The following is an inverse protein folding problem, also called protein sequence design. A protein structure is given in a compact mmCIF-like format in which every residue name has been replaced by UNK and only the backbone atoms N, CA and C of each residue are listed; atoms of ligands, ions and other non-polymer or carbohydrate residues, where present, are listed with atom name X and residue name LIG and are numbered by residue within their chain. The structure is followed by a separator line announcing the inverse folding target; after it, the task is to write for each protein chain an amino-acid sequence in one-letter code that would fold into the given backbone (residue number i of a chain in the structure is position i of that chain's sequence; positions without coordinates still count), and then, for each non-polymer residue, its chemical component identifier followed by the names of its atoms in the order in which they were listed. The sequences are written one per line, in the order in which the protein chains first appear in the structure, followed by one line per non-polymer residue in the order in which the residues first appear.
data_IF_386475545788
#
_entry.id   IF_386475545788
#
_cell.length_a   1.000
_cell.length_b   1.000
_cell.length_c   1.000
_cell.angle_alpha   90.00
_cell.angle_beta   90.00
_cell.angle_gamma   90.00
#
_symmetry.space_group_name_H-M   'P 1'
#
loop_
_entity.id
_entity.type
_entity.pdbx_description
1 polymer ?
#
# COMPACT_ATOMS: atom_id res chain seq x y z
N UNK A 1 -27.76 -14.55 11.53
CA UNK A 1 -28.72 -14.18 9.66
C UNK A 1 -29.02 -12.98 10.13
N UNK A 2 -29.06 -11.78 8.44
CA UNK A 2 -29.12 -10.27 8.43
C UNK A 2 -30.67 -10.82 7.72
N UNK A 3 -31.85 -9.57 8.81
CA UNK A 3 -33.00 -9.86 8.33
C UNK A 3 -33.02 -7.94 8.02
N UNK A 4 -33.81 -7.96 6.50
CA UNK A 4 -34.22 -6.14 6.60
C UNK A 4 -35.51 -6.19 6.35
N UNK A 5 -35.63 -5.16 7.61
CA UNK A 5 -37.41 -4.92 7.25
C UNK A 5 -37.82 -3.59 7.18
N UNK A 6 -39.03 -3.67 6.76
CA UNK A 6 -39.83 -1.95 6.32
C UNK A 6 -40.20 -1.21 7.74
N UNK A 7 -39.59 -0.19 7.92
CA UNK A 7 -39.75 0.45 8.88
C UNK A 7 -41.20 0.88 9.27
N UNK A 8 -42.08 1.41 7.89
CA UNK A 8 -43.33 1.23 7.90
C UNK A 8 -44.41 0.06 8.68
N UNK A 9 -43.65 -1.11 7.81
CA UNK A 9 -43.93 -2.49 8.15
C UNK A 9 -43.98 -2.62 10.11
N UNK A 10 -43.07 -2.04 10.39
CA UNK A 10 -42.37 -2.75 11.66
C UNK A 10 -43.54 -1.35 12.86
N UNK A 11 -43.57 -0.74 12.11
CA UNK A 11 -44.88 0.48 12.89
C UNK A 11 -46.24 0.07 13.21
N UNK A 12 -46.59 0.06 11.61
CA UNK A 12 -47.84 -0.56 11.78
C UNK A 12 -48.29 -2.46 12.24
N UNK A 13 -47.21 -2.86 12.29
CA UNK A 13 -47.60 -4.14 12.66
C UNK A 13 -47.88 -5.10 13.85
N UNK A 14 -48.20 -5.98 13.99
CA UNK A 14 -48.33 -6.22 15.51
C UNK A 14 -46.88 -6.69 16.02
N UNK A 15 -46.14 -6.76 17.08
CA UNK A 15 -45.59 -7.07 17.98
C UNK A 15 -44.75 -8.28 17.76
N UNK A 16 -43.71 -8.58 17.05
CA UNK A 16 -43.34 -9.90 16.45
C UNK A 16 -43.85 -10.26 15.11
N UNK A 17 -44.76 -10.25 14.68
CA UNK A 17 -45.43 -10.78 13.06
C UNK A 17 -44.71 -10.01 11.85
N UNK A 18 -43.94 -8.98 12.48
CA UNK A 18 -43.51 -8.64 10.81
C UNK A 18 -42.54 -9.99 10.07
N UNK A 19 -42.99 -9.80 9.11
CA UNK A 19 -42.29 -10.51 8.09
C UNK A 19 -40.89 -9.62 7.77
N UNK A 20 -39.57 -10.37 7.56
CA UNK A 20 -38.70 -9.68 6.77
C UNK A 20 -38.53 -9.20 5.31
N UNK A 21 -38.58 -7.99 4.65
CA UNK A 21 -38.53 -7.60 3.29
C UNK A 21 -37.57 -8.62 2.77
N UNK A 22 -36.23 -8.81 3.24
CA UNK A 22 -35.11 -9.71 2.65
C UNK A 22 -34.33 -10.14 3.66
N UNK A 23 -34.40 -11.22 3.57
CA UNK A 23 -32.83 -12.21 4.87
C UNK A 23 -31.67 -12.73 4.21
N UNK A 24 -31.25 -12.61 4.75
CA UNK A 24 -29.76 -14.11 4.23
C UNK A 24 -29.28 -14.38 5.44
N UNK A 25 -28.69 -15.72 5.65
CA UNK A 25 -28.23 -16.59 6.42
C UNK A 25 -27.10 -16.67 6.18
N UNK A 26 -25.77 -17.24 7.06
CA UNK A 26 -24.62 -17.67 6.64
C UNK A 26 -24.29 -18.54 7.72
N UNK A 27 -23.51 -19.64 7.33
CA UNK A 27 -23.29 -20.87 7.77
C UNK A 27 -21.73 -20.64 9.25
N UNK A 28 -21.15 -19.02 8.79
CA UNK A 28 -19.85 -19.33 9.52
C UNK A 28 -20.11 -17.42 9.23
N UNK A 29 -20.43 -17.12 10.61
CA UNK A 29 -19.60 -15.34 10.63
C UNK A 29 -19.37 -14.76 12.47
N UNK A 30 -18.37 -14.42 12.67
CA UNK A 30 -18.73 -14.07 13.81
C UNK A 30 -18.70 -12.38 14.35
N UNK A 31 -18.23 -11.97 13.05
CA UNK A 31 -18.75 -10.61 12.76
C UNK A 31 -19.15 -10.44 11.65
N UNK A 32 -20.13 -9.29 11.70
CA UNK A 32 -21.18 -8.38 10.56
C UNK A 32 -20.66 -6.92 10.19
N UNK A 33 -20.32 -6.57 8.87
CA UNK A 33 -19.94 -5.13 8.85
C UNK A 33 -20.91 -4.97 7.73
N UNK A 34 -22.12 -3.64 7.63
CA UNK A 34 -22.99 -3.92 6.91
C UNK A 34 -22.75 -2.18 6.20
N UNK A 35 -23.17 -1.77 4.56
CA UNK A 35 -23.26 -0.60 4.29
C UNK A 35 -24.28 -0.44 3.40
N UNK A 36 -25.01 0.73 3.96
CA UNK A 36 -26.36 1.25 2.94
C UNK A 36 -25.53 1.86 1.93
N UNK A 37 -26.47 1.25 0.61
CA UNK A 37 -26.44 2.73 -0.51
C UNK A 37 -27.15 3.46 -0.40
N UNK A 38 -26.44 5.07 -0.78
CA UNK A 38 -27.49 6.19 -0.11
C UNK A 38 -28.98 6.00 -1.14
N UNK A 39 -29.60 5.32 -1.77
CA UNK A 39 -30.61 5.30 -2.17
C UNK A 39 -31.72 4.05 -1.15
N UNK A 40 -31.11 3.55 -0.13
CA UNK A 40 -31.81 3.10 0.49
C UNK A 40 -32.36 1.24 0.27
N UNK A 41 -32.06 1.11 -1.33
CA UNK A 41 -32.06 0.12 -1.76
C UNK A 41 -31.54 -1.27 -2.04
N UNK A 42 -30.59 -1.21 -1.41
CA UNK A 42 -29.36 -2.09 -1.76
C UNK A 42 -28.12 -1.92 -0.06
N UNK A 43 -28.10 -3.00 0.33
CA UNK A 43 -27.38 -3.40 1.30
C UNK A 43 -26.08 -4.19 0.84
N UNK A 44 -24.58 -3.95 1.24
CA UNK A 44 -23.87 -4.65 1.42
C UNK A 44 -23.32 -4.83 2.51
N UNK A 45 -22.97 -6.43 2.55
CA UNK A 45 -22.96 -7.19 4.10
C UNK A 45 -21.37 -8.04 4.03
N UNK A 46 -19.98 -7.50 4.57
CA UNK A 46 -19.17 -8.30 4.87
C UNK A 46 -19.53 -8.83 5.84
N UNK A 47 -18.93 -10.38 5.76
CA UNK A 47 -18.90 -11.18 7.12
C UNK A 47 -17.39 -11.42 7.27
N UNK A 48 -17.38 -11.42 8.67
CA UNK A 48 -15.52 -12.19 8.84
C UNK A 48 -15.55 -12.91 9.73
N UNK A 49 -14.73 -14.26 9.71
CA UNK A 49 -14.77 -14.98 10.89
C UNK A 49 -13.27 -14.63 11.47
N UNK A 50 -12.96 -14.97 12.95
CA UNK A 50 -12.09 -15.36 13.64
C UNK A 50 -10.78 -15.94 13.73
N UNK A 51 -10.99 -16.96 13.16
CA UNK A 51 -10.44 -18.03 12.64
C UNK A 51 -10.31 -18.79 11.42
N UNK A 52 -9.38 -18.68 10.57
CA UNK A 52 -9.22 -19.53 9.15
C UNK A 52 -8.88 -20.69 9.35
N UNK A 53 -10.16 -21.88 8.82
CA UNK A 53 -9.95 -23.19 9.18
C UNK A 53 -8.72 -23.82 8.07
N UNK A 54 -8.36 -23.08 6.89
CA UNK A 54 -7.05 -23.32 6.39
C UNK A 54 -6.43 -23.45 6.95
N UNK A 55 -5.70 -22.13 7.84
CA UNK A 55 -4.59 -22.34 8.65
C UNK A 55 -3.25 -20.82 7.58
N UNK A 56 -4.33 -20.52 6.31
CA UNK A 56 -3.21 -20.08 5.44
C UNK A 56 -3.45 -18.59 5.73
N UNK A 57 -4.57 -17.80 6.64
CA UNK A 57 -4.50 -16.73 7.02
C UNK A 57 -4.71 -16.25 8.73
N UNK A 58 -4.07 -15.02 9.19
CA UNK A 58 -4.29 -14.82 10.24
C UNK A 58 -5.17 -14.35 10.87
N UNK A 59 -5.84 -14.07 9.54
CA UNK A 59 -7.02 -12.74 9.50
C UNK A 59 -8.19 -13.38 9.93
N UNK A 60 -8.61 -14.67 9.30
CA UNK A 60 -9.96 -15.20 9.56
C UNK A 60 -10.29 -15.30 7.41
N UNK A 61 -10.97 -15.66 7.50
CA UNK A 61 -12.33 -15.48 6.17
C UNK A 61 -13.07 -14.28 6.15
N UNK A 62 -13.05 -13.64 5.13
CA UNK A 62 -14.21 -12.71 5.17
C UNK A 62 -14.72 -12.42 3.38
N UNK A 63 -16.16 -12.75 3.46
CA UNK A 63 -16.83 -12.88 2.10
C UNK A 63 -17.71 -11.61 2.34
N UNK A 64 -18.37 -10.97 1.24
CA UNK A 64 -18.71 -10.23 0.82
C UNK A 64 -19.98 -10.09 0.06
N UNK A 65 -21.33 -9.87 0.76
CA UNK A 65 -22.39 -9.92 -0.03
C UNK A 65 -23.23 -8.80 -0.34
N UNK A 66 -23.89 -8.98 -1.67
CA UNK A 66 -24.89 -8.17 -1.59
C UNK A 66 -26.50 -8.07 -1.83
N UNK A 67 -27.46 -7.39 -0.93
CA UNK A 67 -28.66 -8.06 -1.20
C UNK A 67 -29.53 -6.35 -1.27
N UNK A 68 -30.59 -6.71 -2.18
CA UNK A 68 -31.50 -5.87 -2.64
C UNK A 68 -32.58 -5.77 -0.98
N UNK A 69 -33.19 -4.50 -0.66
CA UNK A 69 -33.92 -4.34 0.16
C UNK A 69 -35.57 -5.09 -0.40
N UNK A 70 -35.37 -5.48 -1.70
CA UNK A 70 -36.81 -6.02 -2.48
C UNK A 70 -37.01 -7.01 -2.33
N UNK A 71 -35.68 -8.27 -1.85
CA UNK A 71 -35.52 -9.42 -2.00
C UNK A 71 -35.71 -10.14 -3.03
N UNK A 72 -35.43 -9.43 -4.11
CA UNK A 72 -35.56 -10.38 -5.88
C UNK A 72 -34.45 -10.03 -6.07
N UNK A 73 -32.57 -9.73 -5.50
CA UNK A 73 -31.76 -9.90 -5.44
C UNK A 73 -30.47 -10.36 -4.32
N UNK A 74 -29.89 -11.30 -4.25
CA UNK A 74 -28.83 -11.61 -3.31
C UNK A 74 -28.24 -12.57 -4.20
N UNK A 75 -26.71 -11.55 -3.45
CA UNK A 75 -25.36 -13.10 -4.37
C UNK A 75 -24.53 -12.93 -3.61
N UNK A 76 -23.04 -13.08 -3.27
CA UNK A 76 -21.97 -13.48 -2.77
C UNK A 76 -21.65 -12.64 -3.97
N UNK A 77 -20.10 -11.52 -4.07
CA UNK A 77 -19.20 -10.93 -4.80
C UNK A 77 -18.10 -12.03 -4.94
N UNK A 78 -18.17 -11.81 -6.31
CA UNK A 78 -16.75 -12.73 -6.13
C UNK A 78 -15.41 -12.17 -6.99
N UNK A 79 -14.63 -12.18 -5.44
CA UNK A 79 -13.15 -11.98 -5.53
C UNK A 79 -12.73 -13.00 -5.96
N UNK A 80 -11.56 -12.32 -6.68
CA UNK A 80 -10.41 -13.04 -7.98
C UNK A 80 -8.74 -13.33 -7.25
N UNK A 81 -8.56 -12.81 -6.23
CA UNK A 81 -7.92 -12.93 -5.32
C UNK A 81 -7.77 -12.99 -3.87
N UNK A 82 -7.00 -13.91 -3.39
CA UNK A 82 -7.29 -14.12 -2.31
C UNK A 82 -6.99 -13.32 -1.11
N UNK A 83 -7.48 -13.32 0.17
CA UNK A 83 -6.97 -12.76 1.23
C UNK A 83 -8.21 -11.94 1.93
N UNK A 84 -7.86 -11.02 3.36
CA UNK A 84 -9.27 -10.23 3.60
C UNK A 84 -9.45 -9.22 2.91
N UNK A 85 -10.52 -8.81 2.49
CA UNK A 85 -11.39 -7.58 2.43
C UNK A 85 -10.75 -6.08 3.15
N UNK A 86 -10.02 -5.62 2.57
CA UNK A 86 -9.64 -4.32 3.74
C UNK A 86 -10.76 -3.28 4.24
N UNK A 87 -11.56 -3.05 2.79
CA UNK A 87 -12.44 -2.13 2.66
C UNK A 87 -13.36 -2.18 1.65
N UNK A 88 -14.78 -1.74 0.93
CA UNK A 88 -15.67 -1.87 0.35
C UNK A 88 -16.83 -0.51 0.55
N UNK A 89 -17.03 0.12 -0.54
CA UNK A 89 -18.00 1.49 -0.45
C UNK A 89 -18.61 1.38 -1.20
N UNK A 90 -19.93 2.19 -1.19
CA UNK A 90 -21.14 2.47 -2.01
C UNK A 90 -20.76 3.58 -2.85
N UNK A 91 -20.73 3.75 -4.15
CA UNK A 91 -20.70 5.00 -4.38
C UNK A 91 -21.82 6.07 -4.41
N UNK A 92 -21.66 7.31 -4.27
CA UNK A 92 -23.22 8.26 -3.88
C UNK A 92 -24.22 7.82 -4.91
N UNK A 93 -23.73 7.47 -5.95
CA UNK A 93 -25.12 7.12 -6.89
C UNK A 93 -26.02 6.30 -6.60
N UNK A 94 -25.57 5.08 -5.50
CA UNK A 94 -26.23 4.31 -5.43
C UNK A 94 -26.30 3.10 -6.55
N UNK A 95 -25.29 3.07 -7.41
CA UNK A 95 -25.17 2.02 -8.93
C UNK A 95 -24.23 1.42 -9.10
N UNK A 96 -23.01 1.54 -7.80
CA UNK A 96 -22.10 1.11 -8.09
C UNK A 96 -21.56 1.30 -6.47
N UNK A 97 -20.32 0.38 -6.53
CA UNK A 97 -19.35 0.22 -5.00
C UNK A 97 -17.99 -0.24 -5.42
N UNK A 98 -17.17 -0.11 -4.95
CA UNK A 98 -15.34 -0.65 -4.95
C UNK A 98 -15.41 -1.02 -4.01
N UNK A 99 -14.15 -2.56 -4.46
CA UNK A 99 -13.80 -3.29 -2.77
C UNK A 99 -12.42 -3.20 -3.21
N UNK A 100 -11.57 -3.31 -2.11
CA UNK A 100 -10.21 -3.61 -1.61
C UNK A 100 -10.01 -4.26 -0.80
N UNK A 101 -9.44 -6.02 -1.72
CA UNK A 101 -9.32 -7.06 -0.96
C UNK A 101 -8.02 -8.07 -1.72
N UNK A 102 -7.76 -8.86 -0.86
CA UNK A 102 -6.64 -9.42 -1.18
C UNK A 102 -5.29 -8.81 -0.05
N UNK A 103 -4.36 -10.18 -0.11
CA UNK A 103 -2.96 -9.67 0.51
C UNK A 103 -2.61 -8.67 -0.03
N UNK A 104 -1.93 -7.92 0.68
CA UNK A 104 -0.97 -7.01 0.38
C UNK A 104 0.14 -7.24 -0.93
N UNK A 105 -0.10 -6.38 -2.07
CA UNK A 105 -0.59 -4.93 -1.73
C UNK A 105 -2.13 -5.80 -2.56
N UNK A 106 -3.39 -4.73 -2.05
CA UNK A 106 -4.60 -4.57 -2.21
C UNK A 106 -5.11 -4.32 -3.34
N UNK A 107 -5.82 -5.62 -4.36
CA UNK A 107 -6.56 -5.48 -5.52
C UNK A 107 -7.75 -4.47 -5.22
N UNK A 108 -7.71 -3.34 -5.92
CA UNK A 108 -9.40 -2.60 -6.27
C UNK A 108 -9.66 -2.81 -7.58
N UNK A 109 -11.17 -3.26 -6.92
CA UNK A 109 -11.63 -3.02 -8.46
C UNK A 109 -13.28 -2.67 -7.84
N UNK A 110 -13.87 -1.86 -9.53
CA UNK A 110 -15.43 -1.20 -8.89
C UNK A 110 -16.52 -2.18 -9.73
N UNK A 111 -17.70 -2.34 -9.06
CA UNK A 111 -18.87 -3.27 -9.44
C UNK A 111 -19.87 -2.77 -9.16
N UNK A 112 -20.72 -3.21 -10.44
CA UNK A 112 -21.52 -2.51 -10.63
C UNK A 112 -22.86 -2.88 -9.68
N UNK A 113 -24.07 -2.68 -9.12
CA UNK A 113 -25.10 -2.75 -8.38
C UNK A 113 -25.84 -4.10 -8.62
N UNK A 114 -25.36 -4.52 -10.06
CA UNK A 114 -25.50 -5.87 -10.21
C UNK A 114 -24.72 -7.31 -9.96
N UNK A 115 -23.22 -6.54 -9.40
CA UNK A 115 -22.14 -7.61 -8.73
C UNK A 115 -20.92 -7.69 -10.31
N UNK A 116 -21.10 -7.08 -11.38
CA UNK A 116 -20.54 -7.20 -12.57
C UNK A 116 -19.47 -6.34 -12.33
N UNK A 117 -18.45 -6.90 -12.82
CA UNK A 117 -17.06 -6.27 -12.97
C UNK A 117 -16.77 -4.77 -13.66
N UNK A 118 -16.84 -3.81 -13.42
CA UNK A 118 -16.82 -2.64 -14.00
C UNK A 118 -15.45 -2.07 -14.97
N UNK A 119 -14.22 -1.83 -13.42
CA UNK A 119 -12.88 -1.50 -13.99
C UNK A 119 -12.15 -2.02 -12.72
N UNK A 120 -11.29 -2.77 -13.41
CA UNK A 120 -9.89 -2.90 -12.01
C UNK A 120 -8.89 -1.61 -11.85
N UNK A 121 -8.87 -1.42 -10.37
CA UNK A 121 -8.35 -0.19 -10.72
C UNK A 121 -6.98 -0.75 -10.17
N UNK A 122 -6.20 -2.09 -10.40
CA UNK A 122 -4.94 -2.56 -10.16
C UNK A 122 -4.38 -2.69 -8.61
N UNK A 123 -3.24 -3.22 -8.74
CA UNK A 123 -2.99 -3.78 -7.25
C UNK A 123 -1.99 -2.59 -6.34
N UNK A 124 -2.20 -2.12 -5.11
CA UNK A 124 -1.71 -1.36 -4.20
C UNK A 124 -1.74 -1.41 -2.91
N UNK A 125 -0.83 -0.98 -2.13
CA UNK A 125 -0.72 -1.14 -1.15
C UNK A 125 -1.83 0.15 -0.19
N UNK A 126 -2.94 -0.33 -0.35
CA UNK A 126 -4.24 0.64 -0.48
C UNK A 126 -5.31 -0.48 0.55
N UNK A 127 -5.97 0.12 1.90
CA UNK A 127 -6.77 0.09 2.85
C UNK A 127 -7.97 0.48 3.49
N UNK A 128 -8.19 1.99 2.51
CA UNK A 128 -9.18 2.62 2.72
C UNK A 128 -10.32 3.58 1.26
N UNK A 129 -10.67 3.24 1.02
CA UNK A 129 -11.90 3.69 0.08
C UNK A 129 -12.86 5.15 0.67
N UNK A 130 -12.94 5.70 0.02
CA UNK A 130 -13.71 7.12 0.18
C UNK A 130 -14.24 8.33 -0.66
N UNK A 131 -15.34 8.24 -1.34
CA UNK A 131 -15.85 8.89 -2.18
C UNK A 131 -16.45 10.45 -2.03
N UNK A 132 -15.90 11.37 -2.75
CA UNK A 132 -16.24 12.52 -2.75
C UNK A 132 -18.06 13.00 -2.21
N UNK A 133 -18.72 13.03 -1.88
CA UNK A 133 -20.31 14.23 -1.63
C UNK A 133 -21.21 13.78 -3.18
N UNK A 134 -20.33 14.16 -4.43
CA UNK A 134 -21.03 13.88 -5.46
C UNK A 134 -20.72 13.02 -6.61
N UNK A 135 -20.27 11.77 -5.86
CA UNK A 135 -19.90 10.71 -6.19
C UNK A 135 -18.75 10.91 -7.61
N UNK A 136 -18.45 11.93 -8.09
CA UNK A 136 -17.42 12.35 -9.32
C UNK A 136 -15.68 11.75 -8.86
N UNK A 137 -15.58 12.22 -8.12
CA UNK A 137 -13.78 11.65 -7.24
C UNK A 137 -14.12 10.76 -6.44
N UNK A 138 -13.33 10.02 -6.42
CA UNK A 138 -13.07 8.98 -5.15
C UNK A 138 -10.90 8.98 -4.97
N UNK A 139 -10.79 8.90 -3.43
CA UNK A 139 -9.75 8.50 -2.88
C UNK A 139 -9.87 7.36 -2.52
N UNK A 140 -8.12 6.24 -3.19
CA UNK A 140 -7.50 5.10 -2.69
C UNK A 140 -6.27 5.12 -1.21
N UNK A 141 -6.52 5.62 -0.08
CA UNK A 141 -5.72 5.78 0.69
C UNK A 141 -5.11 4.24 1.74
N UNK A 142 -3.95 4.19 1.44
CA UNK A 142 -3.07 3.62 2.60
C UNK A 142 -2.46 3.41 3.77
N UNK A 143 -3.51 3.73 5.00
CA UNK A 143 -3.39 4.07 6.19
C UNK A 143 -2.75 3.16 6.91
N UNK A 144 -2.56 3.62 8.34
CA UNK A 144 -2.39 2.35 9.60
C UNK A 144 -0.62 2.42 9.19
N UNK A 145 -0.34 0.62 8.88
CA UNK A 145 0.70 0.13 9.12
C UNK A 145 1.39 0.32 7.38
N UNK A 146 0.58 1.02 6.65
CA UNK A 146 0.80 1.77 5.19
C UNK A 146 1.70 2.65 4.99
N UNK A 147 2.07 3.24 3.90
CA UNK A 147 2.94 4.30 3.70
C UNK A 147 2.23 5.79 3.93
N UNK A 148 0.74 5.84 3.77
CA UNK A 148 0.19 6.93 3.72
C UNK A 148 -0.23 7.78 2.60
N UNK A 149 0.33 6.84 1.44
CA UNK A 149 -0.01 7.57 0.07
C UNK A 149 -1.44 7.36 0.05
N UNK A 150 -2.18 8.55 -0.83
CA UNK A 150 -3.49 8.81 -1.07
C UNK A 150 -3.50 8.75 -2.56
N UNK A 151 -4.51 7.66 -3.32
CA UNK A 151 -4.30 8.11 -5.07
C UNK A 151 -5.70 8.38 -5.07
N UNK A 152 -6.06 9.51 -6.19
CA UNK A 152 -7.11 10.77 -6.54
C UNK A 152 -7.09 10.02 -7.62
N UNK A 153 -9.11 9.21 -8.12
CA UNK A 153 -9.27 8.81 -9.28
C UNK A 153 -10.51 9.80 -9.83
N UNK A 154 -10.97 10.09 -11.10
CA UNK A 154 -12.09 10.52 -11.73
C UNK A 154 -12.64 9.12 -12.13
N UNK A 155 -14.01 9.16 -11.37
CA UNK A 155 -14.77 8.07 -11.99
C UNK A 155 -15.43 8.07 -13.56
N UNK A 156 -15.58 8.83 -14.12
CA UNK A 156 -15.48 9.02 -15.51
C UNK A 156 -14.58 8.98 -16.28
N UNK A 157 -13.36 8.70 -15.49
CA UNK A 157 -12.11 8.46 -16.43
C UNK A 157 -11.60 7.93 -16.04
N UNK A 158 -11.45 6.58 -15.44
CA UNK A 158 -11.30 5.14 -14.81
C UNK A 158 -10.47 4.53 -16.10
N UNK A 159 -10.39 4.76 -17.18
CA UNK A 159 -9.66 4.07 -18.15
C UNK A 159 -8.20 4.96 -18.59
N UNK A 160 -8.35 6.34 -17.77
CA UNK A 160 -6.91 7.23 -17.78
C UNK A 160 -6.23 6.94 -16.62
N UNK A 161 -6.33 6.29 -15.67
CA UNK A 161 -5.92 6.14 -14.41
C UNK A 161 -6.04 6.39 -13.48
N UNK A 162 -5.06 6.60 -12.24
CA UNK A 162 -5.33 7.96 -10.99
C UNK A 162 -5.00 9.55 -11.44
N UNK A 163 -5.70 10.54 -11.51
CA UNK A 163 -5.44 11.61 -11.66
C UNK A 163 -4.11 12.24 -10.61
N UNK A 164 -4.29 11.66 -9.49
CA UNK A 164 -3.24 11.91 -8.73
C UNK A 164 -2.52 11.44 -7.60
N UNK A 165 -1.33 11.71 -7.23
CA UNK A 165 -0.95 11.15 -6.03
C UNK A 165 -0.72 11.68 -4.81
N UNK A 166 -0.99 11.58 -3.52
CA UNK A 166 -0.29 12.75 -2.43
C UNK A 166 0.47 11.88 -1.55
N UNK A 167 0.99 12.39 -0.49
CA UNK A 167 1.80 11.73 0.31
C UNK A 167 1.28 12.73 2.02
N UNK A 168 0.05 11.48 2.31
CA UNK A 168 -0.44 11.82 3.57
C UNK A 168 -0.03 10.82 4.80
N UNK A 169 1.19 10.86 5.25
CA UNK A 169 2.34 10.04 5.64
C UNK A 169 1.53 9.86 7.26
N UNK A 170 1.32 8.91 7.76
CA UNK A 170 0.66 8.87 9.87
C UNK A 170 -0.45 9.60 9.58
N UNK A 171 -1.17 9.38 8.74
CA UNK A 171 -2.43 10.10 8.47
C UNK A 171 -3.49 9.17 9.30
N UNK A 172 -4.27 8.80 10.00
CA UNK A 172 -5.44 8.02 10.30
C UNK A 172 -6.42 8.19 10.30
N UNK A 173 -7.30 9.51 9.63
CA UNK A 173 -8.49 9.97 9.19
C UNK A 173 -8.20 10.62 8.04
N UNK A 174 -9.38 10.35 7.26
CA UNK A 174 -9.31 10.84 5.68
C UNK A 174 -11.09 11.27 5.66
N UNK A 175 -11.20 12.61 5.20
CA UNK A 175 -12.66 13.19 5.33
C UNK A 175 -12.88 13.86 4.04
N UNK A 176 -13.72 14.01 3.20
CA UNK A 176 -13.99 14.79 1.77
C UNK A 176 -14.76 16.27 2.61
N UNK A 177 -14.69 17.88 1.65
CA UNK A 177 -15.40 18.60 2.24
C UNK A 177 -16.75 18.02 2.28
N UNK A 178 -17.33 18.96 2.39
CA UNK A 178 -18.68 18.77 2.16
C UNK A 178 -19.29 19.40 0.62
N UNK A 179 -18.51 20.02 -0.40
CA UNK A 179 -18.62 21.02 -1.52
C UNK A 179 -17.88 19.67 -2.43
N UNK A 180 -16.91 18.82 -2.02
CA UNK A 180 -16.15 17.98 -2.25
C UNK A 180 -14.96 18.51 -3.09
N UNK A 181 -14.45 19.79 -2.85
CA UNK A 181 -13.57 20.14 -3.21
C UNK A 181 -12.04 19.75 -2.43
N UNK A 182 -12.42 19.55 -1.44
CA UNK A 182 -11.14 19.59 -0.31
C UNK A 182 -11.37 17.87 0.34
N UNK A 183 -9.70 17.50 0.63
CA UNK A 183 -9.64 16.97 1.17
C UNK A 183 -9.12 16.83 2.80
N UNK A 184 -9.54 15.99 3.93
CA UNK A 184 -9.33 16.89 5.23
C UNK A 184 -8.20 15.30 5.42
N UNK A 185 -7.17 15.17 5.78
CA UNK A 185 -6.20 14.37 6.40
C UNK A 185 -5.38 14.56 7.93
N UNK A 186 -5.87 14.09 9.11
CA UNK A 186 -5.61 13.87 10.75
C UNK A 186 -4.34 12.90 10.69
N UNK A 187 -3.32 13.17 11.40
CA UNK A 187 -2.49 12.42 12.31
C UNK A 187 -2.86 12.85 13.71
N UNK A 188 -3.82 11.34 14.21
CA UNK A 188 -4.22 11.47 15.75
C UNK A 188 -3.44 10.84 16.68
N UNK A 189 -3.85 11.62 17.98
CA UNK A 189 -2.91 11.06 19.26
C UNK A 189 -3.07 9.67 19.90
N UNK A 190 -4.15 9.19 19.93
CA UNK A 190 -4.19 7.69 20.05
C UNK A 190 -3.51 7.22 19.82
N UNK A 191 -3.07 6.73 18.11
CA UNK A 191 -1.98 6.12 16.95
C UNK A 191 -0.92 6.59 17.34
N UNK A 192 -0.35 7.78 17.01
CA UNK A 192 0.48 8.50 16.81
C UNK A 192 0.67 10.15 17.64
N UNK A 193 1.92 9.81 18.27
CA UNK A 193 2.05 10.96 19.39
C UNK A 193 2.85 12.78 18.57
N UNK A 194 3.37 11.53 17.48
CA UNK A 194 4.21 12.90 16.88
C UNK A 194 3.42 13.26 15.68
N UNK A 195 4.11 14.58 15.05
CA UNK A 195 3.07 15.71 14.05
C UNK A 195 1.49 15.14 13.88
N UNK A 196 1.00 15.27 14.82
CA UNK A 196 -0.44 15.57 15.26
C UNK A 196 -0.54 16.74 14.48
N UNK A 197 -1.69 16.79 13.92
CA UNK A 197 -2.69 17.89 13.06
C UNK A 197 -3.64 17.69 12.36
N UNK A 198 -3.78 18.46 11.23
CA UNK A 198 -4.67 17.94 10.26
C UNK A 198 -3.94 19.16 8.92
N UNK A 199 -4.15 18.08 7.48
CA UNK A 199 -3.79 18.78 6.11
C UNK A 199 -4.84 18.96 5.43
N UNK A 200 -5.01 19.52 4.92
CA UNK A 200 -6.32 20.28 4.15
C UNK A 200 -5.81 20.06 2.58
N UNK A 201 -6.30 19.06 1.83
CA UNK A 201 -5.47 19.13 -0.19
C UNK A 201 -6.59 19.44 -0.83
N UNK A 202 -6.25 19.72 -1.78
CA UNK A 202 -7.45 20.40 -2.74
C UNK A 202 -7.64 18.93 -3.89
N UNK A 203 -8.95 18.71 -4.30
CA UNK A 203 -8.65 17.37 -5.28
C UNK A 203 -7.81 17.21 -6.75
N UNK A 204 -6.97 18.39 -6.72
CA UNK A 204 -5.67 18.33 -7.32
C UNK A 204 -4.63 17.66 -6.90
N UNK A 205 -4.73 17.46 -5.73
CA UNK A 205 -3.64 16.87 -4.93
C UNK A 205 -2.95 17.94 -4.16
N UNK A 206 -3.24 19.54 -4.43
CA UNK A 206 -2.22 20.15 -4.38
C UNK A 206 -2.40 20.75 -2.70
N UNK A 207 -1.65 20.38 -1.53
CA UNK A 207 -1.25 21.08 0.32
C UNK A 207 -1.62 22.56 0.04
N UNK A 208 -3.33 22.29 0.61
CA UNK A 208 -3.86 24.06 0.70
C UNK A 208 -3.49 24.57 2.55
N UNK A 209 -3.89 23.80 3.23
CA UNK A 209 -3.73 24.18 4.85
C UNK A 209 -2.71 23.30 5.37
N UNK A 210 -2.23 23.60 6.56
CA UNK A 210 -1.56 22.68 7.56
C UNK A 210 -1.65 23.20 8.85
N UNK A 211 -2.30 22.52 9.71
CA UNK A 211 -2.16 23.07 10.94
C UNK A 211 -1.77 21.55 11.86
N UNK A 212 -0.83 22.43 13.02
CA UNK A 212 -0.57 21.33 14.21
C UNK A 212 -0.79 21.47 15.37
N UNK A 213 -1.27 20.25 15.74
CA UNK A 213 -1.62 20.60 17.25
C UNK A 213 -0.94 19.69 18.05
N UNK A 214 -0.52 19.70 18.99
CA UNK A 214 -0.41 19.06 20.03
C UNK A 214 -1.52 17.90 20.39
N UNK A 215 -0.93 16.78 20.49
CA UNK A 215 -2.40 16.14 20.91
C UNK A 215 -3.93 16.04 20.40
N UNK A 216 -4.10 15.71 19.36
CA UNK A 216 -4.92 15.95 18.45
C UNK A 216 -5.92 14.74 18.59
N UNK A 217 -6.93 14.30 18.94
CA UNK A 217 -7.55 13.26 19.22
C UNK A 217 -8.68 13.24 18.32
N UNK A 218 -9.33 14.10 17.57
CA UNK A 218 -10.24 14.18 16.15
C UNK A 218 -10.37 15.35 15.51
N UNK A 219 -10.50 14.96 13.98
CA UNK A 219 -10.58 16.10 13.30
C UNK A 219 -11.48 15.54 12.16
N UNK A 220 -12.71 16.28 12.08
CA UNK A 220 -14.30 16.63 11.27
C UNK A 220 -13.94 17.72 10.31
N UNK A 221 -14.73 17.99 9.16
CA UNK A 221 -15.21 18.75 8.23
C UNK A 221 -16.73 19.54 9.17
N UNK A 222 -16.52 20.60 9.51
CA UNK A 222 -18.41 21.00 9.92
C UNK A 222 -18.84 20.37 9.61
N UNK A 223 -20.18 19.92 9.52
CA UNK A 223 -21.36 20.00 9.10
C UNK A 223 -21.83 20.83 8.12
N UNK A 224 -22.31 20.83 6.77
CA UNK A 224 -23.15 21.37 6.15
C UNK A 224 -23.84 20.62 5.70
N UNK A 225 -25.52 21.23 5.71
CA UNK A 225 -26.47 20.34 5.19
C UNK A 225 -27.01 20.81 3.74
N UNK A 226 -26.60 20.42 3.26
CA UNK A 226 -27.14 20.58 1.20
C UNK A 226 -27.70 19.37 1.40
N UNK A 227 -29.23 20.29 1.12
CA UNK A 227 -30.32 19.20 0.60
C UNK A 227 -29.86 18.20 -0.46
N UNK A 228 -28.99 18.49 -1.89
CA UNK A 228 -28.22 18.03 -2.80
C UNK A 228 -26.92 18.51 -2.39
N UNK A 229 -25.73 17.87 -2.35
CA UNK A 229 -24.53 18.47 -2.50
C UNK A 229 -24.31 19.39 -4.14
N UNK A 230 -23.64 20.56 -3.74
CA UNK A 230 -23.49 21.01 -4.89
C UNK A 230 -22.71 20.10 -6.18
N UNK A 231 -23.29 20.39 -7.68
CA UNK A 231 -22.88 20.04 -8.35
C UNK A 231 -20.90 20.08 -8.83
N UNK A 232 -20.68 18.87 -9.08
CA UNK A 232 -18.84 19.31 -9.37
C UNK A 232 -18.87 19.63 -10.82
N UNK A 233 -18.11 20.48 -10.89
CA UNK A 233 -17.50 21.09 -11.84
C UNK A 233 -16.91 19.58 -12.80
N UNK A 234 -17.54 20.19 -14.31
CA UNK A 234 -16.67 19.18 -15.79
C UNK A 234 -15.25 19.21 -15.95
N UNK A 235 -14.93 20.20 -15.47
CA UNK A 235 -13.05 20.43 -15.39
C UNK A 235 -13.08 20.34 -14.18
N UNK A 236 -11.86 20.17 -13.64
CA UNK A 236 -11.44 20.75 -11.91
C UNK A 236 -11.24 21.81 -11.80
N UNK A 237 -11.70 22.39 -10.73
CA UNK A 237 -10.90 23.76 -10.58
C UNK A 237 -9.77 24.06 -9.72
N UNK A 238 -9.63 25.37 -10.25
CA UNK A 238 -7.95 25.40 -9.88
C UNK A 238 -7.29 25.43 -8.40
N UNK A 239 -6.56 25.05 -7.57
CA UNK A 239 -6.41 24.79 -6.82
C UNK A 239 -5.98 26.41 -6.07
N UNK A 240 -6.58 26.79 -4.94
CA UNK A 240 -6.14 27.98 -3.92
C UNK A 240 -4.59 27.84 -3.90
N UNK A 241 -4.06 29.24 -3.31
CA UNK A 241 -2.75 29.57 -2.84
C UNK A 241 -2.47 28.75 -1.83
N UNK A 242 -2.01 27.88 -1.47
CA UNK A 242 -1.41 27.28 -0.27
C UNK A 242 -1.43 28.93 0.84
N UNK A 243 -1.99 28.21 2.17
CA UNK A 243 -1.48 29.33 3.77
C UNK A 243 0.26 28.83 3.66
N UNK A 244 0.22 30.13 4.29
CA UNK A 244 1.50 30.59 4.75
C UNK A 244 2.50 29.21 5.78
N UNK A 245 1.64 28.65 6.22
CA UNK A 245 1.59 27.17 7.09
C UNK A 245 2.52 26.38 5.77
N UNK A 246 1.09 25.89 5.01
CA UNK A 246 1.25 24.90 3.94
C UNK A 246 2.46 25.21 3.06
N UNK A 247 3.10 26.70 2.86
CA UNK A 247 3.92 27.16 2.08
C UNK A 247 5.21 26.59 2.59
N UNK A 248 5.39 26.80 4.20
CA UNK A 248 6.56 26.51 4.82
C UNK A 248 7.17 25.31 5.08
N UNK A 249 5.82 23.96 5.42
CA UNK A 249 6.11 22.76 5.11
C UNK A 249 6.48 22.27 3.15
N UNK A 250 5.79 22.79 2.30
CA UNK A 250 6.27 22.51 0.53
C UNK A 250 7.82 22.85 0.83
N UNK A 251 7.85 24.48 1.03
CA UNK A 251 9.78 24.37 1.10
C UNK A 251 10.54 23.67 1.98
N UNK A 252 10.14 23.34 2.49
CA UNK A 252 11.05 22.40 3.59
C UNK A 252 11.33 20.76 2.99
N UNK A 253 10.18 20.46 2.36
CA UNK A 253 10.15 18.93 1.27
C UNK A 253 11.08 18.95 0.32
N UNK A 254 11.05 20.43 -0.36
CA UNK A 254 11.46 20.56 -1.75
C UNK A 254 13.40 20.79 -1.53
N UNK A 255 13.37 21.38 -0.15
CA UNK A 255 14.81 21.17 0.28
C UNK A 255 15.40 19.98 0.52
N UNK A 256 14.54 18.89 1.47
CA UNK A 256 15.20 17.93 1.96
C UNK A 256 15.25 17.04 0.68
N UNK A 257 14.01 17.02 -0.58
CA UNK A 257 14.79 16.72 -1.87
C UNK A 257 15.74 16.86 -2.37
N UNK A 258 16.32 17.89 -2.11
CA UNK A 258 18.16 17.95 -3.39
C UNK A 258 18.83 16.88 -2.50
N UNK A 259 19.31 16.43 -3.98
CA UNK A 259 20.22 15.07 -3.31
C UNK A 259 21.57 15.73 -2.93
N UNK A 260 22.06 15.09 -1.23
CA UNK A 260 23.27 15.56 -0.55
C UNK A 260 24.11 15.05 -1.63
N UNK A 261 25.10 16.40 -1.99
CA UNK A 261 25.75 15.47 -3.25
C UNK A 261 26.54 14.04 -3.45
N UNK A 262 26.69 13.43 -3.81
CA UNK A 262 27.55 12.14 -3.89
C UNK A 262 29.12 12.48 -2.69
N UNK A 263 28.58 11.47 -1.75
CA UNK A 263 29.70 11.38 -0.77
C UNK A 263 30.84 11.70 -1.66
N UNK A 264 31.81 13.09 -1.42
CA UNK A 264 33.28 12.95 -2.14
C UNK A 264 34.38 12.73 -0.89
N UNK A 265 34.74 11.84 -0.88
CA UNK A 265 36.14 11.26 -0.29
C UNK A 265 36.78 12.78 0.41
N UNK A 266 37.76 12.69 1.36
CA UNK A 266 38.63 13.84 1.89
C UNK A 266 39.62 14.00 0.53
N UNK A 267 40.22 13.18 0.07
CA UNK A 267 41.33 13.24 -1.05
C UNK A 267 40.55 13.45 -2.28
N UNK A 268 39.70 13.82 -2.69
CA UNK A 268 38.91 14.08 -4.14
C UNK A 268 38.49 15.74 -3.86
N UNK A 269 38.49 16.11 -2.34
CA UNK A 269 37.94 17.50 -2.20
C UNK A 269 39.62 18.83 -2.68
N UNK A 270 40.39 18.23 -2.28
CA UNK A 270 41.51 18.84 -3.14
C UNK A 270 41.86 19.09 -4.53
N UNK A 271 40.94 17.98 -5.33
CA UNK A 271 41.02 17.75 -7.07
C UNK A 271 39.90 19.22 -7.56
N UNK A 272 40.55 20.21 -7.02
CA UNK A 272 39.93 21.59 -7.51
C UNK A 272 40.13 22.60 -8.53
N UNK A 273 39.54 22.48 -9.61
CA UNK A 273 39.66 23.61 -10.34
C UNK A 273 40.88 23.12 -11.65
N UNK A 274 40.35 21.95 -12.75
CA UNK A 274 40.77 22.62 -14.05
C UNK A 274 39.41 21.54 -14.86
N UNK A 275 38.54 21.14 -15.13
CA UNK A 275 37.46 21.12 -16.16
C UNK A 275 36.71 21.96 -16.98
N UNK A 276 37.30 22.92 -17.47
CA UNK A 276 37.37 23.58 -18.69
C UNK A 276 37.77 23.91 -19.65
N UNK A 277 38.68 22.70 -19.90
CA UNK A 277 39.64 22.79 -21.15
C UNK A 277 39.77 21.56 -21.79
N UNK A 278 38.72 20.60 -21.95
CA UNK A 278 39.29 19.34 -22.61
C UNK A 278 37.88 18.95 -23.85
N UNK A 279 37.11 20.26 -24.38
CA UNK A 279 36.04 20.34 -25.12
C UNK A 279 36.72 20.97 -26.17
N UNK A 280 37.77 21.47 -26.80
CA UNK A 280 38.19 22.22 -27.94
C UNK A 280 39.67 21.99 -28.57
N UNK A 281 39.64 20.88 -29.29
CA UNK A 281 40.74 20.79 -30.00
C UNK A 281 40.69 18.80 -30.91
N UNK A 282 39.85 19.04 -31.83
CA UNK A 282 40.19 18.32 -32.97
C UNK A 282 39.98 19.04 -34.35
N UNK A 283 41.00 19.13 -34.80
CA UNK A 283 41.28 19.30 -36.13
C UNK A 283 42.46 20.20 -36.04
N UNK A 284 43.28 19.02 -37.03
CA UNK A 284 44.11 19.61 -37.84
C UNK A 284 45.44 18.96 -37.70
N UNK A 285 45.68 17.71 -38.77
CA UNK A 285 46.56 17.41 -39.57
C UNK A 285 48.05 16.52 -39.42
N UNK A 286 48.20 15.72 -39.63
CA UNK A 286 49.35 14.95 -40.51
C UNK A 286 50.52 14.47 -39.92
N UNK A 287 50.86 13.02 -39.88
CA UNK A 287 52.11 12.46 -40.37
C UNK A 287 53.64 12.86 -39.58
N UNK A 288 54.81 11.92 -40.06
CA UNK A 288 54.77 10.41 -39.05
C UNK A 288 56.51 10.64 -38.76
N UNK A 289 56.88 9.88 -37.66
CA UNK A 289 58.02 9.40 -37.41
C UNK A 289 58.52 9.24 -36.19
N UNK A 290 59.05 8.10 -36.45
CA UNK A 290 59.58 6.58 -35.46
C UNK A 290 61.19 7.42 -35.21
N UNK A 291 62.17 7.17 -34.83
CA UNK A 291 62.35 6.09 -33.21
C UNK A 291 63.16 6.47 -31.82
N UNK A 292 63.32 5.11 -31.34
CA UNK A 292 64.51 4.79 -30.33
C UNK A 292 64.42 5.42 -29.25
N UNK A 293 64.31 4.28 -28.34
CA UNK A 293 64.82 3.67 -26.85
C UNK A 293 66.35 3.92 -26.66
N UNK A 294 67.07 3.93 -25.39
CA UNK A 294 67.51 3.36 -24.29
C UNK A 294 67.24 3.83 -22.63
N UNK A 295 67.06 2.89 -21.87
CA UNK A 295 68.03 2.73 -21.18
C UNK A 295 67.56 2.70 -19.42
N UNK A 296 67.98 1.68 -18.79
CA UNK A 296 69.07 1.36 -17.29
C UNK A 296 67.75 1.67 -16.32
N UNK A 297 67.36 1.14 -15.17
CA UNK A 297 68.08 0.41 -14.28
C UNK A 297 67.25 0.75 -12.74
N UNK A 298 67.26 0.59 -12.35
CA UNK A 298 67.56 -0.20 -10.37
C UNK A 298 66.51 -0.65 -9.34
N UNK A 299 66.41 -1.59 -9.11
CA UNK A 299 66.62 -2.32 -8.09
C UNK A 299 66.33 -1.91 -6.69
N UNK A 300 65.22 -2.36 -6.21
CA UNK A 300 65.50 -3.18 -4.78
C UNK A 300 63.79 -2.96 -3.87
N UNK A 301 63.33 -4.10 -3.11
CA UNK A 301 64.02 -5.26 -2.57
C UNK A 301 62.63 -5.87 -1.87
N UNK A 302 62.79 -6.90 -2.11
CA UNK A 302 61.57 -7.64 -1.26
C UNK A 302 61.15 -7.81 0.20
N UNK A 303 60.01 -8.69 0.54
CA UNK A 303 59.68 -9.04 1.49
C UNK A 303 58.31 -10.21 0.91
N UNK A 304 58.47 -11.46 1.31
CA UNK A 304 58.14 -12.90 1.02
C UNK A 304 57.65 -12.97 2.94
N UNK A 305 55.83 -13.43 2.66
CA UNK A 305 55.42 -13.90 3.55
C UNK A 305 54.44 -14.78 2.80
N UNK A 306 54.77 -16.50 3.39
CA UNK A 306 54.64 -17.49 2.49
C UNK A 306 52.66 -18.23 3.30
N UNK A 307 52.08 -18.67 2.02
CA UNK A 307 51.21 -20.06 2.98
C UNK A 307 50.00 -19.54 2.40
N UNK A 308 49.23 -20.17 1.59
CA UNK A 308 47.72 -20.82 1.53
C UNK A 308 47.80 -21.66 0.35
N UNK A 309 47.22 -22.88 0.78
CA UNK A 309 46.98 -24.02 -0.92
C UNK A 309 46.18 -23.80 -2.12
N UNK A 310 46.84 -24.09 -3.02
CA UNK A 310 45.61 -24.04 -4.37
C UNK A 310 44.46 -24.87 -4.52
N UNK A 311 43.46 -24.81 -4.66
CA UNK A 311 42.43 -25.90 -4.75
C UNK A 311 42.59 -25.99 -6.46
N UNK A 312 42.51 -27.27 -7.16
CA UNK A 312 42.29 -27.75 -8.67
C UNK A 312 40.99 -27.28 -8.80
N UNK A 313 40.87 -27.26 -10.23
CA UNK A 313 39.55 -27.30 -10.53
C UNK A 313 38.85 -28.75 -11.77
N UNK A 314 37.88 -28.92 -11.07
CA UNK A 314 37.20 -30.09 -11.40
C UNK A 314 36.64 -30.14 -12.78
N UNK A 315 36.23 -31.28 -13.46
CA UNK A 315 36.00 -31.62 -14.99
C UNK A 315 34.74 -30.79 -15.45
N UNK A 316 34.27 -30.91 -16.50
CA UNK A 316 32.52 -30.68 -17.20
C UNK A 316 31.91 -31.93 -17.45
N UNK A 317 30.86 -31.96 -17.13
CA UNK A 317 29.97 -33.16 -17.12
C UNK A 317 29.03 -33.05 -18.57
N UNK A 318 28.87 -34.42 -19.46
CA UNK A 318 28.69 -34.58 -20.72
C UNK A 318 27.09 -34.40 -20.38
N UNK A 319 26.20 -34.02 -22.10
CA UNK A 319 25.45 -33.86 -22.18
C UNK A 319 24.08 -35.36 -22.17
N UNK A 320 23.06 -35.24 -21.99
CA UNK A 320 21.58 -36.25 -22.29
C UNK A 320 20.57 -35.39 -22.53
N UNK A 321 20.65 -36.14 -23.48
CA UNK A 321 19.36 -35.41 -24.25
C UNK A 321 17.68 -36.07 -23.70
N UNK A 322 16.77 -35.18 -23.48
CA UNK A 322 15.40 -35.30 -23.69
C UNK A 322 14.38 -34.60 -23.04
N UNK A 323 13.89 -34.18 -23.63
CA UNK A 323 11.98 -34.26 -23.48
C UNK A 323 11.75 -33.07 -23.08
N UNK A 324 11.33 -32.12 -23.62
CA UNK A 324 9.92 -31.10 -24.17
C UNK A 324 8.98 -30.65 -22.58
N UNK A 325 8.90 -29.52 -22.57
CA UNK A 325 7.77 -28.41 -22.67
C UNK A 325 7.36 -28.37 -21.52
N UNK A 326 6.84 -27.01 -20.99
CA UNK A 326 5.73 -26.07 -20.39
C UNK A 326 6.65 -25.28 -19.63
N UNK A 327 6.66 -23.91 -19.67
CA UNK A 327 6.66 -23.06 -18.68
C UNK A 327 6.12 -22.51 -17.52
N UNK A 328 6.81 -21.95 -16.42
CA UNK A 328 6.18 -21.08 -15.99
C UNK A 328 7.05 -20.60 -14.69
N UNK A 329 7.37 -19.40 -14.80
CA UNK A 329 7.51 -18.10 -13.97
C UNK A 329 7.57 -18.37 -12.42
N UNK A 330 8.24 -18.92 -12.06
CA UNK A 330 8.29 -18.17 -10.78
C UNK A 330 9.84 -17.62 -9.51
N UNK A 331 9.69 -16.39 -9.63
CA UNK A 331 11.00 -16.73 -8.69
C UNK A 331 10.79 -16.18 -7.12
N UNK A 332 9.52 -17.05 -6.71
CA UNK A 332 9.39 -16.86 -5.00
C UNK A 332 10.16 -18.03 -4.50
N UNK A 333 10.67 -19.15 -4.82
CA UNK A 333 11.27 -20.39 -4.47
C UNK A 333 12.60 -19.66 -3.33
N UNK A 334 13.06 -18.83 -3.67
CA UNK A 334 14.40 -17.84 -2.80
C UNK A 334 13.92 -17.72 -1.47
N UNK A 335 12.94 -17.38 -1.38
CA UNK A 335 12.77 -17.11 -0.05
C UNK A 335 12.25 -17.63 1.07
N UNK A 336 11.34 -18.58 0.24
CA UNK A 336 10.52 -19.41 0.81
C UNK A 336 11.66 -20.41 1.70
N UNK A 337 12.66 -20.59 0.54
CA UNK A 337 13.91 -21.45 1.13
C UNK A 337 14.56 -20.86 2.17
N UNK A 338 14.90 -19.85 2.05
CA UNK A 338 16.26 -19.34 3.34
C UNK A 338 15.12 -19.08 4.62
N UNK A 339 13.75 -18.96 4.33
CA UNK A 339 13.02 -19.24 5.42
C UNK A 339 12.87 -20.29 5.99
N UNK A 340 12.62 -21.57 5.47
CA UNK A 340 12.74 -23.15 6.11
C UNK A 340 14.22 -23.07 6.41
N UNK A 341 15.58 -22.82 5.86
CA UNK A 341 16.52 -23.04 6.55
C UNK A 341 16.33 -22.50 7.96
N UNK A 342 16.31 -20.80 7.93
CA UNK A 342 16.66 -20.05 9.12
C UNK A 342 15.68 -21.03 10.50
N UNK A 343 14.32 -21.27 9.97
CA UNK A 343 13.60 -22.30 10.86
C UNK A 343 14.07 -23.19 11.58
N UNK A 344 14.65 -24.40 10.42
CA UNK A 344 15.19 -25.56 10.84
C UNK A 344 16.42 -25.20 11.46
N UNK A 345 17.54 -24.38 11.23
CA UNK A 345 18.53 -24.04 12.33
C UNK A 345 18.04 -23.40 13.87
N UNK A 346 16.71 -22.72 13.92
CA UNK A 346 16.42 -22.42 15.05
C UNK A 346 15.89 -23.35 16.01
N UNK A 347 15.18 -23.88 14.95
CA UNK A 347 14.79 -25.79 16.05
C UNK A 347 15.88 -26.72 16.73
N UNK A 348 16.87 -26.65 15.37
CA UNK A 348 18.03 -27.28 15.66
C UNK A 348 18.85 -26.68 17.72
N UNK A 349 18.52 -25.23 17.51
CA UNK A 349 19.25 -24.86 19.19
C UNK A 349 18.36 -24.59 19.72
N UNK A 350 17.08 -25.02 19.53
CA UNK A 350 16.17 -25.32 20.88
C UNK A 350 16.30 -26.72 21.00
N UNK A 351 16.33 -27.94 20.34
CA UNK A 351 16.48 -29.00 20.52
C UNK A 351 17.70 -29.33 21.56
N UNK A 352 18.47 -28.51 21.00
CA UNK A 352 20.05 -28.62 21.93
C UNK A 352 19.61 -28.12 22.85
N UNK A 353 19.49 -26.93 23.37
CA UNK A 353 18.76 -26.06 25.02
C UNK A 353 18.20 -27.06 25.45
N UNK A 354 17.29 -28.19 24.99
CA UNK A 354 16.28 -28.68 25.81
C UNK A 354 16.98 -30.02 26.36
N UNK A 355 18.23 -30.83 25.49
CA UNK A 355 18.90 -31.45 25.34
C UNK A 355 20.26 -31.44 27.26
N UNK A 356 20.39 -30.04 26.85
CA UNK A 356 21.00 -29.18 27.38
C UNK A 356 21.00 -29.63 28.88
N UNK A 357 19.42 -28.90 29.12
CA UNK A 357 18.42 -28.27 30.09
C UNK A 357 18.55 -29.97 30.50
N UNK A 358 17.83 -30.99 30.05
CA UNK A 358 17.66 -32.62 30.63
C UNK A 358 18.78 -33.18 30.98
N UNK A 359 19.75 -32.85 30.66
CA UNK A 359 21.85 -33.30 31.01
C UNK A 359 22.21 -32.60 32.59
N UNK A 360 21.36 -31.74 33.04
CA UNK A 360 21.28 -30.79 34.28
C UNK A 360 22.27 -29.52 34.10
N UNK A 361 22.36 -29.05 33.13
CA UNK A 361 23.34 -27.81 32.60
C UNK A 361 22.88 -26.64 33.20
N UNK A 362 23.50 -25.62 34.03
CA UNK A 362 22.68 -24.58 34.59
C UNK A 362 22.78 -23.82 32.93
N UNK A 363 21.13 -22.80 32.45
CA UNK A 363 21.28 -22.37 31.58
C UNK A 363 21.02 -21.17 31.48
N UNK A 364 21.84 -20.24 31.09
CA UNK A 364 21.45 -18.61 31.53
C UNK A 364 19.94 -18.39 30.84
N UNK A 365 19.44 -17.38 31.81
CA UNK A 365 17.84 -16.64 31.60
C UNK A 365 17.80 -16.27 30.44
N UNK A 366 18.79 -15.71 29.56
CA UNK A 366 18.36 -15.01 27.78
C UNK A 366 17.98 -16.55 27.04
N UNK A 367 18.39 -17.69 27.70
CA UNK A 367 18.14 -18.76 26.75
C UNK A 367 17.29 -19.72 27.06
N UNK A 368 16.53 -19.11 28.45
CA UNK A 368 15.25 -19.79 28.88
C UNK A 368 14.04 -19.11 28.13
N UNK A 369 14.31 -18.00 27.90
CA UNK A 369 13.12 -17.24 27.07
C UNK A 369 12.73 -17.62 25.30
N UNK A 370 13.75 -18.01 25.05
CA UNK A 370 13.93 -18.68 23.38
C UNK A 370 12.94 -20.17 23.31
#
# INVERSE_FOLDING_TARGET
FVRIYSLASILQGPPGAVAPAAQKSFFKADKVTMKWNRAGSSLLLMTATDHDQTGKSYYGETNLYMLSTRGDFDCRVGLDKEGPIHDFEWSPNSREFIVLYGYMPAKAVVFSYRVNVIAELGTQPRNLISYNPQGRLFVLAGFGNLAGTVDIWDRERLADGKLFTLDASNSSVLEWSPDGQFLLTGTLSPRLRVDNGVRIWHCTGKLVHVDMVDEMYSAAWRPQRFTEPPAFPKTLPPAPAPSTAAAAVLAKQQTAAKPMGAYRPPSARHAGASTGDFLRRDEQSSGPSVPSVPGASSKRGGRKVPGAPQKTPAPPPKPTMGAADVGACSSDGGVVEKKLRNLTKKLKAIEQLKERRDKGEALEQTQLQK
#
